data_IF_018593357918
#
_entry.id   IF_018593357918
#
_cell.length_a   1.000
_cell.length_b   1.000
_cell.length_c   1.000
_cell.angle_alpha   90.00
_cell.angle_beta   90.00
_cell.angle_gamma   90.00
#
_symmetry.space_group_name_H-M   'P 1'
#
loop_
_entity.id
_entity.type
_entity.pdbx_description
1 polymer ?
#
# COMPACT_ATOMS: atom_id res chain seq x y z
N UNK A 1 12.71 -7.78 -25.73
CA UNK A 1 12.30 -7.92 -26.06
C UNK A 1 12.69 -9.80 -25.66
N UNK A 2 13.20 -9.95 -24.85
CA UNK A 2 13.61 -11.02 -24.44
C UNK A 2 12.21 -11.57 -23.17
N UNK A 3 11.94 -10.89 -22.22
CA UNK A 3 11.01 -10.71 -21.43
C UNK A 3 9.24 -11.02 -21.80
N UNK A 4 9.28 -10.62 -23.35
CA UNK A 4 7.71 -11.19 -24.09
C UNK A 4 7.83 -12.37 -24.50
N UNK A 5 9.12 -13.17 -25.39
CA UNK A 5 9.73 -14.54 -25.87
C UNK A 5 9.37 -15.52 -24.30
N UNK A 6 10.58 -14.85 -22.83
CA UNK A 6 10.30 -15.66 -21.68
C UNK A 6 8.50 -16.05 -21.08
N UNK A 7 7.42 -14.91 -21.13
CA UNK A 7 6.28 -15.42 -20.81
C UNK A 7 5.62 -15.89 -21.98
N UNK A 8 5.65 -16.02 -23.14
CA UNK A 8 4.85 -16.88 -24.34
C UNK A 8 5.59 -18.23 -24.08
N UNK A 9 6.75 -18.68 -23.88
CA UNK A 9 7.63 -19.68 -23.17
C UNK A 9 7.20 -20.45 -22.26
N UNK A 10 6.93 -19.70 -21.15
CA UNK A 10 6.65 -20.02 -19.96
C UNK A 10 4.98 -20.08 -19.87
N UNK A 11 4.41 -19.55 -20.61
CA UNK A 11 2.92 -19.94 -20.33
C UNK A 11 2.25 -20.49 -21.44
N UNK A 12 2.94 -20.77 -22.03
CA UNK A 12 2.58 -21.36 -24.15
C UNK A 12 1.19 -20.43 -24.23
N UNK A 13 1.31 -19.08 -24.03
CA UNK A 13 0.14 -17.87 -24.45
C UNK A 13 1.01 -17.14 -26.02
N UNK A 14 0.14 -16.55 -26.46
CA UNK A 14 0.53 -15.59 -27.22
C UNK A 14 0.40 -13.93 -26.76
N UNK A 15 1.30 -12.98 -26.78
CA UNK A 15 1.17 -11.89 -26.91
C UNK A 15 0.25 -11.13 -27.66
N UNK A 16 -0.68 -10.19 -27.52
CA UNK A 16 -1.75 -9.33 -28.13
C UNK A 16 -0.93 -8.12 -28.33
N UNK A 17 -0.99 -7.30 -27.15
CA UNK A 17 -0.50 -5.88 -27.10
C UNK A 17 0.39 -5.81 -25.71
N UNK A 18 1.29 -4.77 -25.29
CA UNK A 18 1.77 -4.46 -24.46
C UNK A 18 1.97 -3.20 -24.08
N UNK A 19 2.05 -2.70 -22.59
CA UNK A 19 2.21 -0.99 -22.99
C UNK A 19 3.13 -0.89 -21.56
N UNK A 20 4.18 0.03 -21.29
CA UNK A 20 5.13 -0.02 -20.37
C UNK A 20 4.49 1.23 -19.10
N UNK A 21 4.44 0.87 -17.63
CA UNK A 21 3.87 1.40 -16.55
C UNK A 21 4.90 2.34 -16.17
N UNK A 22 4.43 3.17 -15.70
CA UNK A 22 5.44 4.04 -15.08
C UNK A 22 5.76 3.79 -14.06
N UNK A 23 7.26 3.56 -13.56
CA UNK A 23 7.83 3.29 -12.32
C UNK A 23 9.13 3.68 -12.73
N UNK A 24 9.93 3.75 -11.43
CA UNK A 24 11.29 4.85 -11.24
C UNK A 24 12.52 3.66 -10.99
N UNK A 25 11.82 2.81 -10.50
CA UNK A 25 13.09 1.62 -10.27
C UNK A 25 13.02 0.44 -11.14
N UNK A 26 12.08 -0.39 -11.60
CA UNK A 26 11.80 -1.36 -12.72
C UNK A 26 11.59 -0.91 -13.78
N UNK A 27 11.46 -1.80 -14.68
CA UNK A 27 10.70 -1.89 -15.69
C UNK A 27 9.26 -2.36 -15.54
N UNK A 28 8.28 -1.93 -15.99
CA UNK A 28 6.87 -2.39 -15.32
C UNK A 28 6.21 -2.52 -16.69
N UNK A 29 5.71 -3.65 -16.72
CA UNK A 29 4.63 -3.97 -18.47
C UNK A 29 3.07 -4.42 -17.98
N UNK A 30 2.36 -3.85 -18.80
CA UNK A 30 1.28 -4.75 -18.83
C UNK A 30 1.20 -5.10 -20.00
N UNK A 31 0.75 -6.90 -20.13
CA UNK A 31 0.99 -7.69 -21.22
C UNK A 31 -0.40 -8.52 -21.34
N UNK A 32 -1.09 -8.08 -22.19
CA UNK A 32 -2.09 -8.85 -22.83
C UNK A 32 -1.83 -9.98 -23.51
N UNK A 33 -2.68 -11.11 -23.01
CA UNK A 33 -2.58 -12.32 -23.98
C UNK A 33 -3.37 -13.29 -24.25
N UNK A 34 -3.30 -14.42 -25.25
CA UNK A 34 -4.54 -15.21 -25.44
C UNK A 34 -4.00 -16.61 -25.42
N UNK A 35 -4.61 -17.72 -24.63
CA UNK A 35 -4.04 -18.80 -24.51
C UNK A 35 -4.71 -19.76 -25.91
N UNK A 36 -3.78 -20.99 -25.99
CA UNK A 36 -4.21 -21.88 -27.08
C UNK A 36 -5.97 -22.10 -26.68
N UNK A 37 -6.43 -21.96 -26.01
CA UNK A 37 -8.06 -21.96 -25.77
C UNK A 37 -8.49 -20.98 -26.19
N UNK A 38 -8.13 -19.66 -26.55
CA UNK A 38 -8.85 -18.34 -27.46
C UNK A 38 -9.10 -17.46 -26.11
N UNK A 39 -8.10 -17.59 -24.36
CA UNK A 39 -9.08 -17.16 -23.74
C UNK A 39 -8.25 -15.94 -23.37
N UNK A 40 -8.12 -14.57 -23.08
CA UNK A 40 -7.93 -13.41 -22.73
C UNK A 40 -7.53 -13.67 -21.20
N UNK A 41 -6.32 -13.53 -20.78
CA UNK A 41 -5.41 -12.89 -19.54
C UNK A 41 -4.47 -11.98 -19.43
N UNK A 42 -4.72 -10.90 -18.92
CA UNK A 42 -3.85 -10.04 -18.48
C UNK A 42 -2.68 -10.09 -17.40
N UNK A 43 -1.37 -9.72 -17.76
CA UNK A 43 0.00 -9.87 -16.67
C UNK A 43 0.74 -8.47 -16.68
N UNK A 44 1.37 -8.71 -15.73
CA UNK A 44 2.39 -8.03 -15.00
C UNK A 44 3.60 -8.37 -15.01
N UNK A 45 4.95 -7.91 -16.07
CA UNK A 45 6.04 -8.29 -16.21
C UNK A 45 7.13 -6.79 -15.25
N UNK A 46 7.65 -7.61 -14.11
CA UNK A 46 8.15 -6.71 -13.72
C UNK A 46 10.15 -6.86 -13.84
N UNK A 47 10.84 -6.14 -14.54
CA UNK A 47 12.35 -6.42 -14.85
C UNK A 47 12.83 -5.81 -13.83
N UNK A 48 14.07 -6.14 -13.09
CA UNK A 48 14.95 -5.78 -11.96
C UNK A 48 16.39 -5.26 -13.08
N UNK A 49 16.78 -4.28 -13.24
CA UNK A 49 17.98 -4.07 -14.17
C UNK A 49 19.28 -4.09 -13.29
N UNK A 50 19.21 -3.83 -11.78
CA UNK A 50 20.19 -3.09 -11.26
C UNK A 50 20.34 -4.03 -9.67
N UNK A 51 19.03 -4.67 -9.73
CA UNK A 51 18.89 -5.80 -8.37
C UNK A 51 18.16 -7.12 -8.52
N UNK A 52 18.85 -8.35 -8.08
CA UNK A 52 17.63 -9.14 -7.94
C UNK A 52 16.18 -9.49 -7.58
N UNK A 53 15.30 -9.96 -8.35
CA UNK A 53 14.01 -10.05 -7.81
C UNK A 53 13.76 -10.94 -6.68
N UNK A 54 14.48 -11.72 -5.86
CA UNK A 54 14.22 -12.71 -5.04
C UNK A 54 13.83 -12.38 -3.65
N UNK A 55 13.87 -11.05 -3.32
CA UNK A 55 13.29 -10.60 -2.07
C UNK A 55 11.69 -10.29 -2.25
N UNK A 56 11.52 -9.64 -3.76
CA UNK A 56 9.49 -9.60 -3.51
C UNK A 56 9.21 -10.81 -4.03
N UNK A 57 9.96 -11.83 -4.77
CA UNK A 57 9.34 -13.23 -5.12
C UNK A 57 9.06 -13.61 -3.55
N UNK A 58 10.21 -14.00 -2.88
CA UNK A 58 9.96 -14.34 -1.50
C UNK A 58 8.77 -13.91 -0.50
N UNK A 59 8.84 -12.51 -0.98
CA UNK A 59 7.43 -12.11 0.28
C UNK A 59 6.08 -11.96 -0.50
N UNK A 60 5.87 -12.36 -1.72
CA UNK A 60 4.91 -12.33 -2.52
C UNK A 60 4.04 -13.83 -2.47
N UNK A 61 4.99 -14.92 -2.33
CA UNK A 61 5.12 -16.38 -2.29
C UNK A 61 4.55 -16.70 -0.78
N UNK A 62 5.40 -15.91 0.28
CA UNK A 62 4.92 -16.13 1.54
C UNK A 62 3.85 -15.80 2.27
N UNK A 63 3.66 -14.62 1.51
CA UNK A 63 2.02 -13.81 2.14
C UNK A 63 1.16 -14.19 1.10
N UNK A 64 0.91 -14.58 -0.09
CA UNK A 64 0.26 -15.39 -0.86
C UNK A 64 -0.65 -16.85 -0.20
N UNK A 65 0.27 -17.36 0.54
CA UNK A 65 0.26 -19.14 0.95
C UNK A 65 -0.60 -18.57 2.46
N UNK A 66 0.06 -17.43 3.00
CA UNK A 66 -0.37 -17.05 4.28
C UNK A 66 -2.11 -16.87 3.88
N UNK A 67 -2.50 -16.42 2.96
CA UNK A 67 -3.38 -15.79 2.31
C UNK A 67 -4.05 -14.38 2.37
N UNK A 68 -2.67 -13.45 2.53
CA UNK A 68 -2.76 -12.24 2.44
C UNK A 68 -2.99 -11.77 0.73
N UNK A 69 -3.93 -11.01 0.18
CA UNK A 69 -4.18 -10.45 -0.51
C UNK A 69 -2.79 -9.97 -1.73
N UNK A 70 -2.34 -10.67 -2.26
CA UNK A 70 -1.17 -9.92 -3.18
C UNK A 70 -1.15 -10.50 -4.74
N UNK A 71 -0.57 -10.29 -5.50
CA UNK A 71 -0.49 -10.80 -6.84
C UNK A 71 0.61 -12.38 -7.05
N UNK A 72 -0.48 -13.25 -7.48
CA UNK A 72 0.52 -14.15 -7.61
C UNK A 72 1.18 -14.54 -8.84
N UNK A 73 2.36 -14.83 -7.90
CA UNK A 73 3.73 -14.96 -9.47
C UNK A 73 3.21 -16.40 -9.95
N UNK A 74 3.10 -16.19 -11.20
CA UNK A 74 3.34 -17.19 -12.41
C UNK A 74 4.26 -17.67 -12.75
N UNK A 75 5.29 -16.87 -12.62
CA UNK A 75 6.86 -17.17 -13.42
C UNK A 75 7.60 -16.36 -12.84
N UNK A 76 8.78 -16.45 -12.81
CA UNK A 76 10.28 -15.83 -12.05
C UNK A 76 11.01 -16.55 -12.31
N UNK A 77 12.37 -15.78 -13.08
CA UNK A 77 13.71 -15.80 -12.79
C UNK A 77 14.56 -14.52 -12.09
N UNK A 78 16.02 -14.62 -11.97
CA UNK A 78 16.73 -13.88 -11.17
C UNK A 78 16.44 -12.03 -11.56
N UNK A 79 15.83 -11.47 -12.43
CA UNK A 79 15.60 -10.43 -13.22
C UNK A 79 14.23 -10.34 -13.64
N UNK A 80 13.32 -11.43 -13.88
CA UNK A 80 11.83 -10.86 -14.13
C UNK A 80 11.19 -11.65 -12.89
N UNK A 81 9.86 -11.09 -12.77
CA UNK A 81 8.68 -11.54 -12.03
C UNK A 81 7.50 -11.44 -13.54
N UNK A 82 6.74 -12.71 -13.68
CA UNK A 82 5.41 -12.29 -14.26
C UNK A 82 4.81 -12.91 -13.39
N UNK A 83 3.39 -11.89 -13.03
CA UNK A 83 2.34 -11.83 -11.81
C UNK A 83 0.88 -11.65 -12.47
N UNK A 84 -0.22 -12.02 -11.52
CA UNK A 84 -1.65 -11.96 -12.28
C UNK A 84 -1.06 -10.40 -12.29
N UNK A 85 -2.31 -10.04 -13.57
CA UNK A 85 -2.71 -8.31 -12.89
C UNK A 85 -3.77 -8.22 -12.42
N UNK A 86 -4.05 -7.58 -11.63
CA UNK A 86 -5.06 -7.18 -10.78
C UNK A 86 -6.00 -5.57 -11.18
N UNK A 87 -7.28 -6.30 -11.23
CA UNK A 87 -7.78 -5.49 -11.65
C UNK A 87 -8.77 -4.76 -10.69
N UNK A 88 -8.71 -3.61 -10.83
CA UNK A 88 -9.20 -3.01 -9.61
C UNK A 88 -8.93 -1.20 -9.97
N UNK A 89 -9.51 -0.33 -9.18
CA UNK A 89 -9.07 1.07 -8.70
C UNK A 89 -8.14 1.28 -7.62
N UNK A 90 -7.15 1.84 -7.82
CA UNK A 90 -5.60 2.23 -6.78
C UNK A 90 -6.82 3.39 -5.84
N UNK A 91 -6.19 3.12 -4.62
CA UNK A 91 -6.28 4.09 -3.35
C UNK A 91 -5.92 5.51 -3.77
N UNK A 92 -4.62 5.60 -4.83
CA UNK A 92 -4.88 7.23 -4.82
C UNK A 92 -6.17 7.85 -5.53
N UNK A 93 -6.94 7.06 -6.40
CA UNK A 93 -8.17 7.34 -7.53
C UNK A 93 -9.26 7.29 -6.47
N UNK A 94 -9.45 6.11 -5.52
CA UNK A 94 -10.52 6.15 -4.48
C UNK A 94 -10.30 6.93 -3.79
N UNK A 95 -9.46 8.31 -3.12
CA UNK A 95 -8.70 9.27 -2.60
C UNK A 95 -9.30 10.64 -3.60
N UNK A 96 -9.48 10.51 -4.79
CA UNK A 96 -9.60 11.63 -5.90
C UNK A 96 -11.29 12.48 -5.81
N UNK A 97 -12.20 11.65 -5.14
CA UNK A 97 -13.67 12.31 -5.19
C UNK A 97 -14.38 11.33 -3.77
N UNK A 98 -14.81 12.33 -3.01
CA UNK A 98 -15.76 11.75 -1.54
C UNK A 98 -16.69 11.01 -2.63
N UNK A 99 -16.78 9.46 -2.44
CA UNK A 99 -17.94 8.72 -2.73
C UNK A 99 -18.52 7.81 -2.01
N UNK A 100 -19.85 7.69 -2.10
CA UNK A 100 -20.76 6.69 -0.88
C UNK A 100 -19.83 5.62 -0.55
N UNK A 101 -19.27 4.97 -0.83
CA UNK A 101 -18.79 3.47 -0.84
C UNK A 101 -17.13 3.91 0.40
N UNK A 102 -17.00 4.89 0.39
CA UNK A 102 -15.49 5.34 1.36
C UNK A 102 -16.05 3.98 2.57
N UNK A 103 -16.83 3.84 3.48
CA UNK A 103 -16.45 2.82 4.56
C UNK A 103 -16.48 0.91 4.22
N UNK A 104 -16.80 0.88 2.62
CA UNK A 104 -16.32 0.02 2.59
C UNK A 104 -14.69 -0.25 2.14
N UNK A 105 -14.21 0.02 0.54
CA UNK A 105 -12.76 0.13 1.40
C UNK A 105 -12.11 0.32 2.75
N UNK A 106 -12.30 1.44 3.44
CA UNK A 106 -11.48 1.90 4.44
C UNK A 106 -11.56 0.39 5.53
N UNK A 107 -12.51 -0.43 5.21
CA UNK A 107 -12.47 -1.20 6.25
C UNK A 107 -12.19 -2.55 5.40
N UNK A 108 -11.64 -2.58 4.13
CA UNK A 108 -11.26 -3.39 3.73
C UNK A 108 -9.48 -3.19 3.46
N UNK A 109 -8.97 -1.91 4.09
CA UNK A 109 -7.61 -1.37 3.71
C UNK A 109 -7.21 -1.83 5.07
N UNK A 110 -8.22 -1.67 6.00
CA UNK A 110 -7.60 -1.76 7.30
C UNK A 110 -7.77 -3.09 8.00
N UNK A 111 -8.37 -4.69 6.81
CA UNK A 111 -8.51 -5.76 7.40
C UNK A 111 -7.10 -6.40 6.52
N UNK A 112 -6.65 -5.60 5.75
CA UNK A 112 -5.53 -5.77 4.83
C UNK A 112 -4.12 -5.28 5.30
N UNK A 113 -4.21 -4.38 6.37
CA UNK A 113 -3.00 -3.85 7.21
C UNK A 113 -3.20 -5.24 8.14
N UNK A 114 -4.11 -5.30 8.69
CA UNK A 114 -3.94 -5.83 10.02
C UNK A 114 -4.11 -7.54 9.58
N UNK A 115 -3.66 -8.07 8.35
CA UNK A 115 -3.48 -9.42 7.75
C UNK A 115 -1.85 -9.03 7.55
N UNK A 116 -1.53 -8.02 7.09
CA UNK A 116 -0.29 -8.31 7.07
C UNK A 116 0.94 -8.13 8.08
N UNK A 117 0.01 -7.47 9.28
CA UNK A 117 0.87 -7.27 10.92
C UNK A 117 0.62 -8.89 11.81
N UNK A 118 -0.16 -9.30 11.01
CA UNK A 118 -0.54 -10.35 11.82
C UNK A 118 0.52 -11.87 11.26
N UNK A 119 1.10 -11.30 9.73
CA UNK A 119 1.69 -12.25 9.45
C UNK A 119 3.09 -12.77 9.86
N UNK A 120 3.70 -12.05 10.62
CA UNK A 120 5.10 -11.98 11.63
C UNK A 120 4.84 -11.62 12.65
N UNK A 121 4.59 -11.97 13.95
CA UNK A 121 4.96 -11.06 15.33
C UNK A 121 5.62 -11.60 16.06
N UNK A 122 6.60 -10.70 16.31
CA UNK A 122 7.91 -10.77 17.33
C UNK A 122 7.52 -10.16 18.51
N UNK A 123 8.28 -10.84 19.70
CA UNK A 123 8.29 -10.21 20.78
C UNK A 123 8.43 -8.34 20.63
N UNK A 124 7.50 -7.96 21.49
CA UNK A 124 7.68 -6.54 21.16
C UNK A 124 6.96 -5.27 20.62
N UNK A 125 5.56 -6.34 19.83
CA UNK A 125 4.74 -5.34 18.86
C UNK A 125 5.72 -5.09 17.75
N UNK A 126 6.85 -5.85 17.25
CA UNK A 126 7.48 -5.53 15.91
C UNK A 126 6.70 -6.60 14.80
N UNK A 127 5.79 -6.11 13.63
CA UNK A 127 5.21 -6.97 12.86
C UNK A 127 6.06 -7.05 11.62
N UNK A 128 5.87 -7.46 10.64
CA UNK A 128 5.84 -6.88 9.08
C UNK A 128 5.22 -5.65 8.82
N UNK A 129 6.40 -5.26 8.05
CA UNK A 129 5.42 -3.89 7.69
C UNK A 129 5.75 -3.80 6.10
N UNK A 130 5.30 -2.74 5.39
CA UNK A 130 5.05 -2.76 4.16
C UNK A 130 6.20 -1.54 3.48
N UNK A 131 6.87 -1.09 4.47
CA UNK A 131 7.67 0.17 4.30
C UNK A 131 7.15 1.29 3.14
N UNK A 132 7.06 0.71 1.87
CA UNK A 132 6.48 1.85 0.83
C UNK A 132 5.35 1.93 0.42
N UNK A 133 4.69 2.74 1.21
CA UNK A 133 3.29 3.07 1.65
C UNK A 133 2.63 3.98 0.34
N UNK A 134 3.43 4.33 -0.94
CA UNK A 134 2.30 4.94 -1.81
C UNK A 134 1.10 4.45 -2.20
N UNK A 135 0.38 5.38 -2.37
CA UNK A 135 -0.72 5.09 -2.72
C UNK A 135 -1.24 4.26 -3.96
N UNK A 136 -0.50 3.89 -4.87
CA UNK A 136 -0.53 3.29 -5.81
C UNK A 136 -0.63 1.76 -5.54
N UNK A 137 0.19 1.73 -4.65
CA UNK A 137 0.90 0.10 -4.21
C UNK A 137 -0.54 -0.59 -3.94
N UNK A 138 -1.87 -0.18 -3.53
CA UNK A 138 -2.75 -0.57 -3.09
C UNK A 138 -3.60 -0.39 -4.35
N UNK A 139 -4.50 -1.88 -4.44
CA UNK A 139 -5.60 -1.54 -5.24
C UNK A 139 -6.55 -2.40 -5.12
N UNK A 140 -8.12 -1.98 -5.29
CA UNK A 140 -9.03 -2.37 -4.59
C UNK A 140 -10.12 -2.93 -5.46
N UNK A 141 -10.43 -4.32 -5.45
CA UNK A 141 -11.12 -4.85 -7.14
C UNK A 141 -12.45 -5.00 -6.83
N UNK A 142 -13.44 -3.70 -5.73
CA UNK A 142 -14.78 -3.64 -5.33
C UNK A 142 -15.16 -4.46 -4.13
N UNK A 143 -14.67 -5.13 -3.70
CA UNK A 143 -14.40 -6.16 -2.89
C UNK A 143 -13.33 -5.97 -1.60
N UNK A 144 -12.16 -6.53 -1.98
CA UNK A 144 -10.52 -6.18 -1.33
C UNK A 144 -9.82 -5.84 -1.68
N UNK A 145 -8.90 -4.95 -0.82
CA UNK A 145 -7.52 -4.58 -1.22
C UNK A 145 -6.29 -5.74 -1.52
N UNK A 146 -5.88 -5.40 -2.78
CA UNK A 146 -4.73 -6.21 -2.95
C UNK A 146 -3.29 -4.41 -2.87
N UNK A 147 -2.24 -5.39 -1.90
CA UNK A 147 -0.98 -4.90 -2.03
C UNK A 147 0.24 -5.26 -2.87
N UNK A 148 0.64 -4.45 -3.82
CA UNK A 148 1.77 -4.72 -4.72
C UNK A 148 2.88 -4.45 -4.23
N UNK A 149 4.19 -4.32 -4.63
CA UNK A 149 5.15 -4.22 -4.68
C UNK A 149 6.46 -4.15 -3.65
N UNK A 150 6.45 -5.58 -3.55
CA UNK A 150 7.06 -5.83 -1.86
C UNK A 150 8.34 -5.95 -2.11
N UNK A 151 9.40 -4.95 -2.69
CA UNK A 151 10.78 -4.78 -2.84
C UNK A 151 11.56 -4.91 -1.23
N UNK A 152 10.49 -3.51 -0.68
CA UNK A 152 11.23 -3.02 0.36
C UNK A 152 10.45 -3.72 1.79
N UNK A 153 10.78 -4.53 2.24
CA UNK A 153 9.65 -4.93 3.47
C UNK A 153 10.94 -4.77 4.69
N UNK A 154 10.03 -4.00 6.00
CA UNK A 154 10.63 -3.85 7.50
C UNK A 154 10.05 -4.52 8.44
N UNK A 155 10.63 -5.14 9.38
CA UNK A 155 10.49 -4.79 10.51
C UNK A 155 10.28 -3.73 11.47
N UNK A 156 8.78 -3.17 11.44
CA UNK A 156 8.48 -2.14 12.79
C UNK A 156 7.19 -2.76 13.19
N UNK A 157 6.66 -1.71 14.08
CA UNK A 157 5.80 -1.91 14.70
C UNK A 157 4.47 -1.33 13.89
N UNK A 158 3.26 -1.72 13.81
CA UNK A 158 2.36 -1.65 13.14
C UNK A 158 1.78 -0.47 12.82
N UNK A 159 1.63 0.73 13.90
CA UNK A 159 1.85 2.06 14.11
C UNK A 159 2.92 2.79 12.95
N UNK A 160 3.63 2.47 12.44
CA UNK A 160 4.53 3.04 11.12
C UNK A 160 4.33 3.27 10.23
N UNK A 161 3.31 1.84 9.68
CA UNK A 161 2.40 1.67 8.65
C UNK A 161 1.19 2.42 8.69
N UNK A 162 0.38 2.44 9.87
CA UNK A 162 -0.57 3.03 10.37
C UNK A 162 -0.72 5.01 9.97
N UNK A 163 0.69 5.06 10.62
CA UNK A 163 0.76 6.83 10.73
C UNK A 163 1.60 7.20 9.13
N UNK A 164 2.51 6.34 8.64
CA UNK A 164 2.63 6.61 7.19
C UNK A 164 1.76 6.44 6.06
N UNK A 165 0.98 5.67 6.27
CA UNK A 165 -0.51 5.07 5.14
C UNK A 165 -1.74 6.69 5.66
N UNK A 166 -1.56 7.16 6.70
CA UNK A 166 -2.70 8.77 7.28
C UNK A 166 -1.86 9.80 6.42
N UNK A 167 -0.20 9.67 6.32
CA UNK A 167 0.12 11.27 5.79
C UNK A 167 -0.20 10.90 4.29
N UNK A 168 0.49 9.79 4.13
CA UNK A 168 0.09 9.33 2.23
C UNK A 168 -1.55 10.14 2.03
N UNK A 169 -1.74 9.39 2.75
CA UNK A 169 -3.51 9.94 2.19
C UNK A 169 -3.62 11.25 2.73
N UNK A 170 -3.51 11.70 3.42
CA UNK A 170 -3.68 13.29 3.98
C UNK A 170 -2.71 14.64 2.89
N UNK A 171 -2.13 13.74 2.64
CA UNK A 171 -0.63 14.65 1.30
C UNK A 171 -0.68 14.06 0.29
N UNK A 172 -1.94 13.78 -0.37
CA UNK A 172 -2.45 13.60 -1.56
C UNK A 172 -3.48 14.09 -1.63
N UNK A 173 -3.60 14.68 -3.14
CA UNK A 173 -4.27 15.51 -3.94
C UNK A 173 -5.67 14.92 -3.50
N UNK A 174 -6.47 16.40 -3.42
CA UNK A 174 -6.12 17.77 -2.33
C UNK A 174 -6.01 17.66 -1.35
N UNK A 175 -5.05 18.03 -0.83
CA UNK A 175 -4.68 18.05 0.75
C UNK A 175 -4.88 17.84 1.72
N UNK A 176 -4.90 17.25 2.70
CA UNK A 176 -5.73 18.34 4.03
C UNK A 176 -7.01 18.63 4.03
N UNK A 177 -8.48 17.78 3.23
CA UNK A 177 -9.15 17.94 3.36
C UNK A 177 -9.77 17.36 4.28
N UNK A 178 -10.87 17.82 5.23
CA UNK A 178 -11.36 17.42 6.32
C UNK A 178 -11.93 15.78 6.06
N UNK A 179 -12.45 15.68 4.95
CA UNK A 179 -12.97 14.15 5.03
C UNK A 179 -11.73 13.04 4.87
N UNK A 180 -10.70 13.68 4.27
CA UNK A 180 -9.51 12.47 5.02
C UNK A 180 -9.17 12.32 5.69
N UNK A 181 -9.08 13.41 6.92
CA UNK A 181 -9.15 13.05 8.20
C UNK A 181 -9.99 12.08 8.50
N UNK A 182 -11.17 12.30 8.43
CA UNK A 182 -12.35 11.05 8.69
C UNK A 182 -12.26 9.86 8.16
N UNK A 183 -11.46 9.66 7.37
CA UNK A 183 -10.68 8.47 5.96
C UNK A 183 -9.34 7.71 7.45
N UNK A 184 -8.71 8.71 7.10
CA UNK A 184 -7.50 8.06 8.03
C UNK A 184 -8.14 8.10 9.84
N UNK A 185 -9.36 8.54 10.46
CA UNK A 185 -9.67 8.15 11.97
C UNK A 185 -10.35 6.62 11.77
N UNK A 186 -11.62 6.48 10.35
CA UNK A 186 -11.84 5.13 10.26
C UNK A 186 -10.91 4.47 10.04
N UNK A 187 -10.09 4.65 9.80
CA UNK A 187 -9.00 3.51 9.09
C UNK A 187 -8.48 2.85 10.57
N UNK A 188 -7.97 3.76 11.36
CA UNK A 188 -7.65 3.79 12.40
C UNK A 188 -8.42 2.85 13.41
N UNK A 189 -9.67 3.32 13.62
CA UNK A 189 -10.77 2.58 14.63
C UNK A 189 -11.10 1.32 13.88
N UNK A 190 -11.35 1.01 12.59
CA UNK A 190 -11.40 -0.32 11.98
C UNK A 190 -10.28 -1.31 12.25
N UNK A 191 -8.88 -0.96 12.08
CA UNK A 191 -7.59 -1.56 12.27
C UNK A 191 -7.97 -2.06 14.32
N UNK A 192 -7.83 -0.78 15.02
CA UNK A 192 -7.79 -1.28 16.28
C UNK A 192 -9.24 -2.49 16.71
N UNK A 193 -10.63 -2.53 15.77
CA UNK A 193 -11.80 -2.87 16.31
C UNK A 193 -10.99 -4.64 15.63
N UNK A 194 -10.24 -4.90 14.61
CA UNK A 194 -9.88 -5.96 14.05
C UNK A 194 -8.68 -6.85 15.03
N UNK A 195 -8.07 -5.60 15.78
CA UNK A 195 -7.04 -6.16 16.18
C UNK A 195 -7.83 -6.46 17.72
N UNK A 196 -8.51 -5.92 18.58
CA UNK A 196 -9.17 -6.74 19.60
C UNK A 196 -9.53 -7.65 19.14
N UNK A 197 -10.16 -8.07 18.26
CA UNK A 197 -10.70 -9.55 18.06
C UNK A 197 -9.77 -10.55 18.20
N UNK A 198 -8.31 -10.62 17.21
CA UNK A 198 -7.94 -10.76 17.30
C UNK A 198 -6.79 -11.26 18.60
N UNK A 199 -7.02 -10.67 19.46
CA UNK A 199 -5.74 -10.82 20.29
C UNK A 199 -4.64 -10.02 20.61
N UNK A 200 -4.67 -9.27 19.18
CA UNK A 200 -3.61 -8.60 19.45
C UNK A 200 -3.27 -7.50 20.56
N UNK A 201 -2.27 -6.82 20.49
CA UNK A 201 -1.90 -6.04 21.49
C UNK A 201 -2.43 -4.54 21.27
N UNK A 202 -2.98 -3.55 22.02
CA UNK A 202 -3.71 -2.13 21.83
C UNK A 202 -2.72 -1.32 20.72
N UNK A 203 -3.37 -0.37 20.12
CA UNK A 203 -2.62 0.39 19.16
C UNK A 203 -2.37 1.27 19.89
N UNK A 204 -0.78 1.69 19.67
CA UNK A 204 -0.07 2.74 20.44
C UNK A 204 -0.74 4.32 19.43
N UNK A 205 -1.91 4.50 19.79
CA UNK A 205 -2.57 5.97 19.21
C UNK A 205 -1.21 7.18 18.77
N UNK A 206 -0.75 7.78 20.12
CA UNK A 206 0.38 8.59 20.15
C UNK A 206 1.70 7.95 19.15
N UNK A 207 2.20 6.86 19.27
CA UNK A 207 2.84 6.26 17.99
C UNK A 207 2.22 6.44 16.25
N UNK A 208 1.09 5.91 16.54
CA UNK A 208 0.51 6.32 14.78
C UNK A 208 0.53 7.68 14.48
N UNK A 209 0.17 8.79 15.29
CA UNK A 209 0.65 10.46 15.46
C UNK A 209 2.20 10.54 14.59
N UNK A 210 3.13 10.16 15.79
CA UNK A 210 4.25 10.42 15.40
C UNK A 210 4.91 10.26 14.15
N UNK A 211 4.64 8.67 14.13
CA UNK A 211 5.07 8.41 12.56
C UNK A 211 4.30 9.03 11.43
N UNK A 212 3.06 9.32 11.64
CA UNK A 212 2.11 10.38 11.02
C UNK A 212 3.14 11.28 10.23
N UNK A 213 3.20 12.21 11.33
CA UNK A 213 4.30 13.78 11.44
C UNK A 213 5.53 13.15 11.07
N UNK A 214 6.44 12.14 11.33
CA UNK A 214 7.60 12.26 10.93
C UNK A 214 7.15 11.25 9.19
N UNK A 215 6.44 10.80 8.52
CA UNK A 215 6.26 10.86 7.29
C UNK A 215 5.91 12.42 6.35
N UNK A 216 5.17 13.28 6.86
CA UNK A 216 4.94 14.40 6.64
C UNK A 216 6.48 15.40 6.45
N UNK A 217 7.08 14.97 7.41
CA UNK A 217 8.63 16.20 7.11
C UNK A 217 9.12 15.17 5.91
N UNK A 218 8.96 13.80 6.61
CA UNK A 218 10.02 13.34 5.32
C UNK A 218 9.62 13.63 3.57
N UNK A 219 7.98 14.00 3.50
CA UNK A 219 7.32 14.20 2.13
C UNK A 219 7.65 15.57 2.17
N UNK A 220 7.82 16.50 3.09
CA UNK A 220 8.30 18.13 2.88
C UNK A 220 9.43 18.63 2.50
N UNK A 221 10.92 17.45 3.01
CA UNK A 221 12.27 17.46 2.65
C UNK A 221 12.35 17.27 0.91
N UNK A 222 11.52 15.87 0.77
CA UNK A 222 11.07 15.34 -0.85
C UNK A 222 10.83 16.46 -1.84
N UNK A 223 9.38 17.37 -1.08
CA UNK A 223 8.78 18.18 -2.10
C UNK A 223 8.90 19.44 -2.10
N UNK A 224 10.13 19.67 -2.60
CA UNK A 224 10.39 21.17 -2.15
C UNK A 224 9.10 22.31 -2.72
N UNK A 225 8.31 22.45 -4.25
CA UNK A 225 6.91 22.22 -4.30
C UNK A 225 6.22 22.65 -3.21
N UNK A 226 5.98 21.91 -2.23
CA UNK A 226 4.59 21.99 -1.64
C UNK A 226 5.22 21.81 0.32
N UNK A 227 6.74 21.86 0.22
CA UNK A 227 7.69 21.91 1.43
C UNK A 227 6.82 22.98 2.51
N UNK A 228 6.90 24.44 1.84
CA UNK A 228 6.42 25.49 3.17
C UNK A 228 4.85 24.79 3.79
N UNK A 229 4.03 24.82 2.59
CA UNK A 229 2.91 24.28 2.56
C UNK A 229 2.18 23.42 3.99
N UNK A 230 3.36 21.78 3.79
CA UNK A 230 3.71 21.23 4.79
C UNK A 230 3.60 21.17 6.26
N UNK A 231 5.02 22.21 5.85
CA UNK A 231 5.33 22.56 7.16
C UNK A 231 4.55 23.30 7.66
N UNK A 232 3.94 24.12 7.60
CA UNK A 232 2.38 24.88 7.87
C UNK A 232 1.92 23.78 8.56
N UNK A 233 1.36 22.81 7.85
CA UNK A 233 0.40 21.54 8.43
C UNK A 233 0.88 21.02 9.82
N UNK A 234 2.39 20.68 9.61
CA UNK A 234 3.06 19.62 10.14
C UNK A 234 3.18 20.55 11.70
N UNK A 235 3.00 22.20 11.40
CA UNK A 235 3.36 22.84 12.69
C UNK A 235 1.51 22.69 13.54
N UNK A 236 0.54 23.37 12.39
CA UNK A 236 -0.72 23.07 13.05
C UNK A 236 -1.29 21.97 14.03
N UNK A 237 -0.68 20.98 12.99
CA UNK A 237 -1.09 19.78 13.75
C UNK A 237 -0.09 19.20 15.13
N UNK A 238 1.33 20.08 14.93
CA UNK A 238 1.67 19.85 16.68
C UNK A 238 1.67 21.05 17.46
N UNK A 239 1.16 22.15 17.01
CA UNK A 239 0.57 23.04 18.07
C UNK A 239 -0.79 22.73 18.75
N UNK A 240 -1.85 21.82 18.07
CA UNK A 240 -2.90 21.20 18.07
C UNK A 240 -3.28 20.37 19.17
N UNK A 241 -1.84 20.14 19.53
CA UNK A 241 -1.65 19.13 20.31
C UNK A 241 -1.25 19.82 21.97
N UNK A 242 -0.52 20.84 21.87
CA UNK A 242 -0.21 21.80 23.42
C UNK A 242 -1.70 22.09 24.02
N UNK A 243 -3.02 22.55 23.39
CA UNK A 243 -4.39 22.38 23.72
C UNK A 243 -4.62 20.96 23.74
N UNK A 244 -5.11 21.15 25.12
CA UNK A 244 -5.60 19.50 25.41
C UNK A 244 -7.41 19.68 24.99
N UNK A 245 -7.52 20.30 24.37
CA UNK A 245 -8.85 20.28 23.14
C UNK A 245 -8.47 19.88 21.77
N UNK A 246 -7.15 20.43 21.73
CA UNK A 246 -6.68 19.73 20.40
C UNK A 246 -6.26 18.57 20.35
N UNK A 247 -5.60 17.49 20.96
CA UNK A 247 -4.89 16.58 21.62
C UNK A 247 -6.66 15.52 21.46
N UNK A 248 -8.07 16.38 22.36
CA UNK A 248 -8.97 15.62 22.26
C UNK A 248 -10.13 15.51 21.13
N UNK A 249 -9.53 16.64 19.97
CA UNK A 249 -10.06 16.99 18.78
C UNK A 249 -9.28 16.15 17.88
N UNK A 250 -8.15 15.53 17.50
CA UNK A 250 -7.75 14.93 16.97
C UNK A 250 -7.79 13.47 17.43
N UNK A 251 -7.50 13.24 18.19
CA UNK A 251 -7.49 11.42 18.85
C UNK A 251 -9.26 11.30 18.90
N UNK A 252 -10.13 12.08 19.06
CA UNK A 252 -11.73 11.68 18.67
C UNK A 252 -12.24 12.19 17.57
N UNK A 253 -11.20 12.50 16.80
CA UNK A 253 -11.23 12.43 15.19
C UNK A 253 -10.95 11.07 14.88
N UNK A 254 -9.57 10.38 15.43
CA UNK A 254 -9.39 9.57 15.32
C UNK A 254 -9.83 8.03 15.93
#
# INVERSE_FOLDING_TARGET
>A
MDYLNTLQKALGVKVLTWEKKLSLRNNVFYVETVSRENRKKPYIIKEYPDSPSCNEVFFLSVLRRYGLNVPEIVWHDARFIIMEYIQGTLLTDLLGEPLGEQKLWINELARWFAGLHAFMQTPGQVCLGKSDLNLRNFIFDGRVFYGVDFEEVCFSPPERDLGGICAFILNNHPMFEKWKYQVCCSLIGAYETISAKSCFPALDREAVWYYLVEELKAAAARREKQRDYLNVKIKELTTGRKDSTGLRNFLAGF
#
